data_IF_191247072264
#
_entry.id   IF_191247072264
#
_cell.length_a   1.000
_cell.length_b   1.000
_cell.length_c   1.000
_cell.angle_alpha   90.00
_cell.angle_beta   90.00
_cell.angle_gamma   90.00
#
_symmetry.space_group_name_H-M   'P 1'
#
loop_
_entity.id
_entity.type
_entity.pdbx_description
1 polymer ?
#
# COMPACT_ATOMS: atom_id res chain seq x y z
N UNK A 1 -9.73 -24.38 18.85
CA UNK A 1 -9.07 -23.31 17.90
C UNK A 1 -9.69 -22.09 18.32
N UNK A 2 -8.94 -21.20 18.66
CA UNK A 2 -9.43 -19.81 18.87
C UNK A 2 -9.42 -18.99 17.66
N UNK A 3 -10.91 -18.45 17.30
CA UNK A 3 -11.03 -17.67 16.51
C UNK A 3 -10.30 -16.53 15.71
N UNK A 4 -10.14 -16.21 14.76
CA UNK A 4 -9.54 -15.00 14.28
C UNK A 4 -9.89 -13.78 14.77
N UNK A 5 -9.26 -13.25 15.50
CA UNK A 5 -9.97 -11.97 15.70
C UNK A 5 -9.70 -10.89 14.77
N UNK A 6 -10.29 -9.77 14.27
CA UNK A 6 -10.47 -8.91 13.25
C UNK A 6 -9.94 -7.93 13.37
N UNK A 7 -9.41 -7.50 14.76
CA UNK A 7 -8.50 -6.88 15.88
C UNK A 7 -7.04 -7.14 15.64
N UNK A 8 -6.82 -8.03 15.37
CA UNK A 8 -5.54 -9.30 15.41
C UNK A 8 -4.95 -8.86 14.19
N UNK A 9 -5.52 -8.69 12.70
CA UNK A 9 -5.34 -8.92 11.29
C UNK A 9 -4.81 -7.62 11.06
N UNK A 10 -3.13 -7.87 10.35
CA UNK A 10 -2.90 -6.62 9.64
C UNK A 10 -2.61 -7.41 8.29
N UNK A 11 -3.28 -6.25 7.42
CA UNK A 11 -3.20 -6.79 5.94
C UNK A 11 -1.80 -5.78 5.66
N UNK A 12 -0.86 -6.77 4.28
CA UNK A 12 0.12 -6.31 4.26
C UNK A 12 0.26 -6.54 2.36
N UNK A 13 0.59 -5.94 1.50
CA UNK A 13 0.51 -5.45 0.25
C UNK A 13 1.58 -4.67 -0.59
N UNK A 14 1.95 -4.15 -1.34
CA UNK A 14 2.29 -3.69 -2.80
C UNK A 14 1.23 -2.57 -3.84
N UNK A 15 1.55 -1.85 -3.84
CA UNK A 15 1.34 -1.35 -4.83
C UNK A 15 2.00 -0.19 -6.08
N UNK A 16 1.99 -0.91 -7.48
CA UNK A 16 3.06 0.51 -8.42
C UNK A 16 2.55 1.81 -8.64
N UNK A 17 3.04 2.95 -8.78
CA UNK A 17 2.29 3.89 -9.29
C UNK A 17 3.29 4.10 -10.73
N UNK A 18 2.76 4.83 -11.31
CA UNK A 18 2.90 5.14 -12.75
C UNK A 18 3.31 6.68 -12.68
N UNK A 19 4.64 6.95 -12.41
CA UNK A 19 4.67 8.74 -12.28
C UNK A 19 4.04 9.32 -13.85
N UNK A 20 3.38 10.15 -13.71
CA UNK A 20 3.08 10.73 -15.14
C UNK A 20 1.64 10.95 -14.81
N UNK A 21 1.16 9.31 -13.83
CA UNK A 21 -0.43 8.69 -14.10
C UNK A 21 -1.44 9.92 -13.70
N UNK A 22 -2.56 10.28 -14.89
CA UNK A 22 -3.39 11.31 -14.39
C UNK A 22 -5.13 10.32 -14.40
N UNK A 23 -5.86 11.10 -13.69
CA UNK A 23 -7.40 10.98 -14.13
C UNK A 23 -7.35 10.90 -15.56
N UNK A 24 -8.30 9.37 -15.65
CA UNK A 24 -9.07 8.98 -16.96
C UNK A 24 -10.14 9.89 -17.21
N UNK A 25 -10.65 9.94 -16.30
CA UNK A 25 -12.28 10.67 -16.62
C UNK A 25 -11.98 12.06 -15.50
N UNK A 26 -13.22 12.89 -15.71
CA UNK A 26 -14.01 13.93 -15.12
C UNK A 26 -15.13 14.40 -15.37
N UNK A 27 -15.66 14.99 -14.33
CA UNK A 27 -16.69 15.70 -15.05
C UNK A 27 -16.83 17.19 -15.28
N UNK A 28 -17.79 18.01 -16.07
CA UNK A 28 -18.32 19.13 -16.41
C UNK A 28 -19.78 19.36 -16.37
N UNK A 29 -20.19 20.95 -15.86
CA UNK A 29 -21.47 20.83 -16.13
C UNK A 29 -22.22 20.35 -17.49
N UNK A 30 -23.76 20.14 -17.31
CA UNK A 30 -23.96 19.38 -18.36
C UNK A 30 -23.89 20.49 -19.84
N UNK A 31 -23.63 20.37 -20.88
CA UNK A 31 -23.20 20.81 -22.39
C UNK A 31 -22.18 21.26 -22.24
N UNK A 32 -20.84 21.46 -21.08
CA UNK A 32 -19.73 21.89 -21.28
C UNK A 32 -19.19 20.81 -21.46
N UNK A 33 -17.70 21.15 -22.39
CA UNK A 33 -16.47 19.64 -22.67
C UNK A 33 -15.30 20.19 -21.49
N UNK A 34 -14.98 19.18 -21.22
CA UNK A 34 -13.84 18.85 -19.97
C UNK A 34 -12.50 19.28 -20.76
N UNK A 35 -11.90 19.86 -20.36
CA UNK A 35 -10.07 19.80 -21.02
C UNK A 35 -9.42 19.91 -19.79
N UNK A 36 -8.18 18.64 -20.04
CA UNK A 36 -7.02 18.77 -19.20
C UNK A 36 -6.11 18.08 -20.49
N UNK A 37 -4.90 18.51 -19.80
CA UNK A 37 -3.63 18.24 -20.34
C UNK A 37 -2.66 17.23 -19.92
N UNK A 38 -2.69 16.01 -20.27
CA UNK A 38 -1.83 15.17 -20.07
C UNK A 38 -0.26 15.21 -20.59
N UNK A 39 1.12 15.60 -19.86
CA UNK A 39 2.13 15.69 -20.14
C UNK A 39 2.93 14.12 -20.29
N UNK A 40 3.69 14.74 -21.43
CA UNK A 40 3.81 13.09 -22.02
C UNK A 40 5.13 12.42 -20.40
N UNK A 41 5.06 11.26 -20.40
CA UNK A 41 6.31 11.02 -19.51
C UNK A 41 6.50 9.71 -19.60
N UNK A 42 7.81 9.25 -19.80
CA UNK A 42 8.38 8.05 -20.30
C UNK A 42 7.85 6.77 -19.37
N UNK A 43 7.54 6.92 -18.52
CA UNK A 43 6.86 5.93 -17.30
C UNK A 43 7.79 5.20 -16.43
N UNK A 44 8.30 5.98 -15.73
CA UNK A 44 9.41 5.74 -14.23
C UNK A 44 8.40 5.14 -13.42
N UNK A 45 8.40 4.11 -12.55
CA UNK A 45 7.27 3.34 -11.46
C UNK A 45 8.74 3.57 -9.85
N UNK A 46 7.27 3.67 -9.21
CA UNK A 46 7.64 3.98 -7.51
C UNK A 46 6.79 2.61 -7.01
N UNK A 47 7.52 2.20 -6.30
CA UNK A 47 6.41 0.77 -5.46
C UNK A 47 6.42 1.67 -4.07
N UNK A 48 5.17 0.85 -4.17
CA UNK A 48 4.40 1.79 -2.32
C UNK A 48 4.24 0.12 -1.55
N UNK A 49 4.71 0.01 -0.79
CA UNK A 49 4.60 -1.04 0.24
C UNK A 49 3.90 -0.61 1.66
N UNK A 50 2.53 -1.34 2.38
CA UNK A 50 2.02 -0.42 3.37
C UNK A 50 1.37 -1.62 4.11
N UNK A 51 1.07 -0.96 5.14
CA UNK A 51 0.21 -2.42 6.52
C UNK A 51 -0.68 -1.49 6.72
N UNK A 52 -2.17 -2.36 6.81
CA UNK A 52 -2.91 -1.70 7.55
C UNK A 52 -3.44 -2.72 8.79
N UNK A 53 -4.11 -2.44 9.94
CA UNK A 53 -4.64 -2.92 10.60
C UNK A 53 -6.33 -2.31 10.45
N UNK A 54 -7.41 -3.04 11.33
CA UNK A 54 -8.70 -2.88 11.24
C UNK A 54 -8.88 -1.07 11.64
N UNK A 55 -7.81 -0.87 12.74
CA UNK A 55 -8.10 0.58 12.73
C UNK A 55 -7.36 1.99 12.33
N UNK A 56 -6.14 1.58 11.57
CA UNK A 56 -5.27 2.39 11.38
C UNK A 56 -4.56 1.73 10.14
N UNK A 57 -4.08 3.08 9.65
CA UNK A 57 -2.36 2.30 8.68
C UNK A 57 -1.16 2.63 9.75
N UNK A 58 -0.90 1.39 9.80
CA UNK A 58 0.25 1.27 10.47
C UNK A 58 1.69 2.01 9.75
N UNK A 59 1.89 1.15 8.61
CA UNK A 59 3.16 1.67 7.81
C UNK A 59 2.91 1.63 6.14
N UNK A 60 3.37 2.73 5.92
CA UNK A 60 3.31 2.96 4.34
C UNK A 60 4.85 3.78 3.96
N UNK A 61 5.30 3.45 2.75
CA UNK A 61 6.64 3.80 2.40
C UNK A 61 6.63 3.51 1.08
N UNK A 62 6.86 5.07 0.04
CA UNK A 62 7.51 4.70 -1.45
C UNK A 62 9.16 4.88 -1.52
N UNK A 63 9.19 3.76 -2.30
CA UNK A 63 10.28 3.51 -2.45
C UNK A 63 10.89 3.54 -4.68
N UNK A 64 11.62 4.81 -4.22
CA UNK A 64 11.61 5.03 -6.05
C UNK A 64 12.25 3.64 -6.87
N UNK A 65 11.54 3.58 -7.57
CA UNK A 65 12.13 1.81 -8.46
C UNK A 65 10.99 0.93 -7.49
N UNK A 66 11.16 -0.52 -8.29
CA UNK A 66 10.98 -1.49 -8.47
C UNK A 66 11.28 -2.26 -7.14
N UNK A 67 10.79 -2.29 -5.84
CA UNK A 67 11.30 -2.94 -4.73
C UNK A 67 11.72 -4.43 -5.08
N UNK A 68 13.27 -4.35 -4.13
CA UNK A 68 13.51 -5.56 -3.97
C UNK A 68 13.47 -6.44 -2.84
N UNK A 69 13.54 -7.68 -2.76
CA UNK A 69 13.59 -8.14 -1.61
C UNK A 69 14.08 -7.83 -0.11
N UNK A 70 15.55 -7.06 -0.25
CA UNK A 70 16.27 -6.85 0.98
C UNK A 70 15.18 -5.44 1.10
N UNK A 71 14.56 -4.63 0.30
CA UNK A 71 14.19 -3.44 0.97
C UNK A 71 12.70 -3.71 1.55
N UNK A 72 12.08 -4.74 0.88
CA UNK A 72 11.04 -5.51 1.83
C UNK A 72 11.07 -5.69 3.37
N UNK A 73 12.40 -6.41 3.31
CA UNK A 73 12.75 -6.94 4.40
C UNK A 73 12.85 -5.82 5.74
N UNK A 74 13.97 -5.16 4.78
CA UNK A 74 14.07 -3.37 5.77
C UNK A 74 12.76 -2.53 6.45
N UNK A 75 11.61 -2.63 5.24
CA UNK A 75 10.49 -1.87 5.37
C UNK A 75 9.78 -2.88 7.01
N UNK A 76 9.99 -4.25 6.49
CA UNK A 76 9.59 -4.92 7.85
C UNK A 76 10.11 -4.79 8.82
N UNK A 77 11.57 -4.66 8.89
CA UNK A 77 12.03 -4.66 10.29
C UNK A 77 11.88 -3.28 10.49
N UNK A 78 12.29 -2.23 10.09
CA UNK A 78 12.32 -0.71 10.46
C UNK A 78 11.06 -0.21 10.65
N UNK A 79 9.87 -0.45 9.58
CA UNK A 79 8.50 0.24 9.38
C UNK A 79 7.54 -0.80 10.06
N UNK A 80 6.84 -1.36 9.91
CA UNK A 80 6.40 -2.76 10.51
C UNK A 80 6.74 -3.45 11.56
N UNK A 81 7.65 -3.66 11.74
CA UNK A 81 7.96 -4.77 13.17
C UNK A 81 7.63 -4.29 14.66
N UNK A 82 8.18 -3.25 14.81
CA UNK A 82 8.33 -2.36 15.74
C UNK A 82 6.87 -1.63 16.15
N UNK A 83 5.52 -1.81 15.55
CA UNK A 83 4.43 -1.50 15.54
C UNK A 83 3.10 -3.03 15.25
N UNK A 84 4.13 -3.44 15.34
CA UNK A 84 3.41 -5.36 15.83
C UNK A 84 2.87 -5.39 16.98
N UNK A 85 2.03 -6.21 17.24
CA UNK A 85 2.38 -6.87 18.82
C UNK A 85 2.27 -8.09 18.37
N UNK A 86 2.40 -8.67 20.09
CA UNK A 86 2.06 -10.22 20.03
C UNK A 86 0.53 -10.76 19.98
N UNK A 87 0.66 -11.84 18.97
CA UNK A 87 -0.79 -12.50 18.85
C UNK A 87 -1.19 -11.56 17.59
N UNK A 88 -0.67 -10.67 16.99
CA UNK A 88 -1.11 -9.94 15.45
C UNK A 88 -0.86 -11.07 14.37
N UNK A 89 -1.49 -10.72 13.25
CA UNK A 89 -1.42 -11.61 12.50
C UNK A 89 -1.44 -11.11 10.89
N UNK A 90 -0.23 -10.95 10.37
CA UNK A 90 -0.06 -10.82 9.19
C UNK A 90 -0.41 -11.37 7.95
N UNK A 91 -1.61 -10.90 7.57
CA UNK A 91 -1.85 -11.57 6.21
C UNK A 91 -1.17 -11.01 5.05
N UNK A 92 -0.62 -11.71 3.94
CA UNK A 92 -0.21 -11.61 2.79
C UNK A 92 -1.12 -12.14 1.44
N UNK A 93 -0.37 -11.73 0.36
CA UNK A 93 -0.82 -12.52 -0.65
C UNK A 93 -0.05 -13.53 -0.88
N UNK A 94 -0.15 -14.36 -1.71
CA UNK A 94 0.57 -15.98 -2.26
C UNK A 94 1.92 -15.42 -3.01
N UNK A 95 1.88 -14.16 -3.32
CA UNK A 95 3.01 -14.05 -4.72
C UNK A 95 4.74 -14.98 -3.93
N UNK A 96 5.22 -15.26 -5.05
CA UNK A 96 6.86 -15.21 -4.51
C UNK A 96 7.46 -14.58 -4.08
N UNK A 97 6.90 -13.03 -4.39
CA UNK A 97 7.40 -11.97 -3.58
C UNK A 97 7.51 -11.51 -2.51
N UNK A 98 6.46 -12.11 -2.11
CA UNK A 98 6.22 -12.25 -0.38
C UNK A 98 6.97 -13.36 0.49
N UNK A 99 6.95 -14.59 -0.50
CA UNK A 99 7.61 -15.27 0.60
C UNK A 99 9.07 -15.32 0.22
N UNK A 100 9.87 -13.87 0.60
CA UNK A 100 11.35 -14.12 0.32
C UNK A 100 11.53 -14.54 2.03
N UNK A 101 13.01 -15.45 1.74
CA UNK A 101 13.60 -15.98 3.05
C UNK A 101 13.95 -14.64 3.84
N UNK A 102 13.39 -14.97 5.52
CA UNK A 102 13.55 -13.94 6.36
C UNK A 102 12.28 -12.96 6.21
N UNK A 103 11.24 -13.21 6.03
CA UNK A 103 10.09 -12.32 5.82
C UNK A 103 9.31 -12.87 7.47
N UNK A 104 9.17 -14.44 7.55
CA UNK A 104 8.17 -14.91 8.41
C UNK A 104 9.08 -14.61 9.85
N UNK A 105 10.56 -15.05 9.77
CA UNK A 105 11.51 -14.82 10.81
C UNK A 105 11.50 -13.79 11.38
N UNK A 106 11.31 -12.40 10.61
CA UNK A 106 11.21 -11.29 10.94
C UNK A 106 9.82 -11.22 11.52
N UNK A 107 8.58 -11.21 10.92
CA UNK A 107 7.55 -10.86 11.99
C UNK A 107 7.37 -11.77 12.95
N UNK A 108 7.41 -12.62 12.98
CA UNK A 108 7.74 -14.22 13.91
C UNK A 108 8.43 -13.68 15.37
N UNK A 109 9.56 -13.29 15.15
CA UNK A 109 10.61 -12.11 16.38
C UNK A 109 9.70 -11.60 17.35
N UNK A 110 8.66 -10.80 16.84
CA UNK A 110 7.93 -9.69 17.62
C UNK A 110 6.81 -10.35 18.05
N UNK A 111 6.55 -11.92 17.59
CA UNK A 111 5.31 -12.57 18.21
C UNK A 111 3.92 -12.50 17.85
N UNK A 112 4.32 -11.99 16.32
CA UNK A 112 3.52 -11.89 15.03
C UNK A 112 2.79 -13.17 15.11
N UNK A 113 2.04 -13.80 13.92
CA UNK A 113 1.91 -14.65 12.68
C UNK A 113 2.01 -14.42 11.37
N UNK A 114 2.27 -15.50 10.63
CA UNK A 114 2.43 -14.96 9.10
C UNK A 114 0.67 -15.96 8.58
N UNK A 115 -0.41 -15.65 7.69
CA UNK A 115 -0.99 -16.15 7.07
C UNK A 115 -0.83 -15.44 5.50
N UNK A 116 -0.83 -16.25 4.71
CA UNK A 116 -1.16 -16.35 2.71
C UNK A 116 -2.10 -16.63 2.95
N UNK A 117 -2.55 -15.50 1.44
CA UNK A 117 -4.21 -15.90 1.38
C UNK A 117 -4.23 -17.03 0.37
N UNK A 118 -5.08 -17.80 0.05
CA UNK A 118 -5.18 -18.23 -1.33
C UNK A 118 -5.06 -17.24 -2.68
N UNK A 119 -4.45 -18.76 -3.81
CA UNK A 119 -4.03 -17.69 -5.05
C UNK A 119 -4.97 -17.10 -5.49
N UNK A 120 -5.21 -15.98 -6.39
CA UNK A 120 -6.06 -15.33 -6.57
C UNK A 120 -7.12 -14.26 -5.96
N UNK A 121 -7.11 -14.63 -4.67
CA UNK A 121 -8.15 -14.15 -3.75
C UNK A 121 -7.58 -12.96 -3.01
N UNK A 122 -7.86 -11.68 -4.48
CA UNK A 122 -7.08 -10.23 -3.82
C UNK A 122 -8.25 -9.61 -3.02
N UNK A 123 -10.11 -10.09 -3.30
CA UNK A 123 -10.93 -9.37 -2.36
C UNK A 123 -10.99 -9.57 -0.99
N UNK A 124 -10.38 -10.81 -1.09
CA UNK A 124 -9.74 -11.03 0.90
C UNK A 124 -8.86 -9.65 1.39
N UNK A 125 -8.13 -9.40 0.56
CA UNK A 125 -6.84 -8.19 1.12
C UNK A 125 -7.73 -6.64 1.49
N UNK A 126 -8.59 -6.17 2.37
CA UNK A 126 -8.31 -4.64 2.33
C UNK A 126 -8.12 -3.83 1.92
N UNK A 127 -6.60 -3.53 2.15
CA UNK A 127 -5.57 -2.75 1.62
C UNK A 127 -6.04 -2.13 0.18
N UNK A 128 -6.24 -2.87 -0.72
CA UNK A 128 -6.92 -2.28 -1.45
C UNK A 128 -7.72 -1.51 -1.91
N UNK A 129 -8.47 -1.05 -0.63
CA UNK A 129 -9.16 0.09 -0.98
C UNK A 129 -8.74 0.85 -0.66
N UNK A 130 -7.23 1.09 0.25
CA UNK A 130 -6.16 2.11 0.59
C UNK A 130 -5.90 2.78 -0.93
N UNK A 131 -5.00 1.71 -1.33
CA UNK A 131 -4.77 2.26 -2.60
C UNK A 131 -5.92 2.30 -3.77
N UNK A 132 -6.69 2.03 -3.76
CA UNK A 132 -7.46 2.97 -4.61
C UNK A 132 -8.49 4.41 -4.04
N UNK A 133 -8.27 5.00 -2.65
CA UNK A 133 -7.73 6.06 -2.39
C UNK A 133 -6.49 6.56 -2.69
N UNK A 134 -5.78 6.49 -2.19
CA UNK A 134 -4.52 7.00 -2.80
C UNK A 134 -4.23 6.62 -4.03
N UNK A 135 -3.91 6.43 -5.06
CA UNK A 135 -4.34 6.16 -6.05
C UNK A 135 -5.56 7.61 -6.71
N UNK A 136 -6.26 7.36 -6.23
CA UNK A 136 -7.17 8.92 -6.53
C UNK A 136 -7.13 10.37 -5.95
N UNK A 137 -6.45 9.42 -5.06
CA UNK A 137 -5.76 11.32 -4.71
C UNK A 137 -4.58 11.65 -5.54
N UNK A 138 -3.19 10.99 -5.94
CA UNK A 138 -2.22 10.95 -6.11
C UNK A 138 -2.38 11.36 -7.95
N UNK A 139 -3.21 11.05 -8.72
CA UNK A 139 -3.97 11.28 -9.43
C UNK A 139 -4.60 12.73 -10.35
N UNK A 140 -4.85 13.40 -8.81
CA UNK A 140 -5.14 14.65 -9.26
C UNK A 140 -3.89 15.70 -9.72
N UNK A 141 -2.44 15.01 -8.91
CA UNK A 141 -1.39 16.09 -9.13
C UNK A 141 -0.42 15.65 -9.76
N UNK A 142 -0.82 14.47 -10.80
CA UNK A 142 -0.02 13.98 -11.52
C UNK A 142 1.47 13.91 -11.62
N UNK A 143 1.86 13.18 -10.61
CA UNK A 143 3.28 13.51 -9.81
C UNK A 143 4.39 13.29 -10.82
N UNK A 144 5.53 13.46 -11.18
CA UNK A 144 6.57 13.86 -11.77
C UNK A 144 8.03 12.86 -11.00
N UNK A 145 7.70 13.15 -9.91
CA UNK A 145 8.78 12.23 -8.86
C UNK A 145 8.27 12.06 -7.89
N UNK A 146 9.40 10.71 -7.70
CA UNK A 146 9.11 9.91 -6.36
C UNK A 146 8.89 10.36 -5.17
N UNK A 147 9.86 12.01 -4.58
CA UNK A 147 9.28 12.82 -3.75
C UNK A 147 7.96 13.22 -3.32
N UNK A 148 7.36 13.74 -4.80
CA UNK A 148 5.98 13.93 -4.77
C UNK A 148 5.14 13.10 -4.61
N UNK A 149 5.43 11.88 -5.14
CA UNK A 149 4.38 10.64 -4.70
C UNK A 149 4.31 10.36 -2.99
N UNK A 150 5.40 10.89 -2.42
CA UNK A 150 5.68 10.14 -1.21
C UNK A 150 4.91 11.25 -0.67
N UNK A 151 4.96 12.81 -0.94
CA UNK A 151 4.23 13.50 0.08
C UNK A 151 3.09 13.55 -0.09
N UNK A 152 2.56 13.21 -1.08
CA UNK A 152 0.96 13.01 -1.49
C UNK A 152 0.67 11.62 -0.70
N UNK A 153 1.35 10.57 -0.54
CA UNK A 153 1.06 9.42 0.15
C UNK A 153 0.80 9.99 2.07
N UNK A 154 2.04 10.96 2.13
CA UNK A 154 1.74 11.01 3.56
C UNK A 154 0.70 11.97 3.95
N UNK A 155 0.31 13.10 2.96
CA UNK A 155 -1.32 13.72 2.91
C UNK A 155 -2.28 12.68 2.88
N UNK A 156 -2.07 11.91 2.20
CA UNK A 156 -3.42 10.85 1.81
C UNK A 156 -3.42 9.84 3.25
N UNK A 157 -2.42 9.07 3.80
CA UNK A 157 -2.52 8.89 4.81
C UNK A 157 -3.34 9.52 6.46
N UNK A 158 -2.82 10.76 5.82
CA UNK A 158 -3.42 11.96 7.51
C UNK A 158 -4.89 11.94 7.18
N UNK A 159 -5.06 11.82 5.61
CA UNK A 159 -6.90 12.17 5.35
C UNK A 159 -7.56 10.93 5.88
N UNK A 160 -6.84 10.05 5.55
CA UNK A 160 -7.86 8.52 5.60
C UNK A 160 -7.70 8.06 7.32
N UNK A 161 -6.56 8.60 7.90
CA UNK A 161 -6.36 8.16 9.36
C UNK A 161 -7.61 9.51 10.49
N UNK A 162 -8.52 10.50 9.74
CA UNK A 162 -9.36 11.49 10.28
C UNK A 162 -10.52 10.43 9.88
N UNK A 163 -10.86 9.66 9.58
CA UNK A 163 -12.02 8.98 9.00
C UNK A 163 -12.41 7.35 9.81
N UNK A 164 -11.53 7.04 10.53
CA UNK A 164 -11.97 5.55 11.67
C UNK A 164 -11.96 6.84 13.30
#
# INVERSE_FOLDING_TARGET
MGGLSVKDLVFLDEMAILLGMMRLRGRSPQGERLYDSKPFYRGSRVSVVGAISHQSILALKAIDQSMTGEQFKTFLREDLAPKLWEGAVVVMDNLAAHKVKGVEEILESVGARVIYLSPYSPKYNPIEHLWWSLKALIRQFVPKTAETVAQLLQLGAMLESRFC
#
